data_IF_595893027982
#
_entry.id   IF_595893027982
#
_cell.length_a   1.000
_cell.length_b   1.000
_cell.length_c   1.000
_cell.angle_alpha   90.00
_cell.angle_beta   90.00
_cell.angle_gamma   90.00
#
_symmetry.space_group_name_H-M   'P 1'
#
loop_
_entity.id
_entity.type
_entity.pdbx_description
1 polymer ?
#
# COMPACT_ATOMS: atom_id res chain seq x y z
N UNK A 1 7.07 -12.16 -13.62
CA UNK A 1 7.67 -12.34 -11.97
C UNK A 1 7.18 -11.12 -11.12
N UNK A 2 6.02 -11.23 -10.50
CA UNK A 2 5.41 -9.72 -9.70
C UNK A 2 6.95 -9.32 -8.71
N UNK A 3 6.80 -7.93 -8.63
CA UNK A 3 8.07 -7.38 -7.67
C UNK A 3 6.97 -7.28 -5.63
N UNK A 4 7.82 -7.30 -5.39
CA UNK A 4 7.64 -6.85 -3.95
C UNK A 4 7.07 -5.12 -4.01
N UNK A 5 5.76 -5.19 -3.14
CA UNK A 5 5.56 -3.94 -2.50
C UNK A 5 6.33 -3.21 -1.24
N UNK A 6 6.88 -2.06 -1.88
CA UNK A 6 7.79 -1.08 -0.65
C UNK A 6 7.01 -0.13 0.13
N UNK A 7 7.32 0.16 1.37
CA UNK A 7 6.65 0.74 1.90
C UNK A 7 7.48 2.13 1.80
N UNK A 8 7.91 3.29 0.80
CA UNK A 8 8.25 4.34 0.87
C UNK A 8 8.07 5.45 1.67
N UNK A 9 7.18 5.54 2.57
CA UNK A 9 7.23 6.70 4.09
C UNK A 9 5.82 5.94 4.66
N UNK A 10 6.20 6.35 5.88
CA UNK A 10 5.55 6.06 7.03
C UNK A 10 5.15 7.42 8.22
N UNK A 11 3.71 7.45 7.78
CA UNK A 11 3.69 9.02 8.75
C UNK A 11 2.74 8.38 10.31
N UNK A 12 3.45 8.55 11.31
CA UNK A 12 3.16 7.77 12.10
C UNK A 12 2.33 8.23 13.21
N UNK A 13 2.36 9.90 13.01
CA UNK A 13 1.82 11.22 13.41
C UNK A 13 0.54 10.72 13.21
N UNK A 14 0.24 11.34 11.51
CA UNK A 14 -0.82 10.89 10.49
C UNK A 14 -1.62 9.68 10.25
N UNK A 15 -0.62 8.59 11.41
CA UNK A 15 -1.27 7.19 10.90
C UNK A 15 -2.06 6.60 9.60
N UNK A 16 -0.46 7.13 8.53
CA UNK A 16 -0.39 7.15 6.80
C UNK A 16 0.85 6.03 6.99
N UNK A 17 0.33 4.95 5.69
CA UNK A 17 1.47 3.99 5.16
C UNK A 17 1.20 4.69 3.76
N UNK A 18 2.54 4.96 2.99
CA UNK A 18 2.62 4.96 1.73
C UNK A 18 3.36 3.74 0.82
N UNK A 19 2.37 3.39 -0.16
CA UNK A 19 3.62 2.11 -0.90
C UNK A 19 3.90 2.83 -2.22
N UNK A 20 4.52 2.08 -2.41
CA UNK A 20 4.68 1.84 -3.89
C UNK A 20 5.32 0.35 -4.69
N UNK A 21 4.76 0.31 -5.78
CA UNK A 21 5.47 -1.02 -6.79
C UNK A 21 6.47 -0.77 -7.43
N UNK A 22 7.34 -1.74 -8.08
CA UNK A 22 8.67 -1.30 -8.57
C UNK A 22 8.09 -0.47 -10.19
N UNK A 23 7.22 -1.05 -10.41
CA UNK A 23 6.84 -0.46 -12.01
C UNK A 23 5.06 0.12 -12.29
N UNK A 24 4.99 0.87 -12.69
CA UNK A 24 3.56 1.40 -12.47
C UNK A 24 2.63 0.73 -12.88
N UNK A 25 2.40 -0.81 -14.13
CA UNK A 25 1.89 -1.78 -14.09
C UNK A 25 1.28 -2.50 -13.04
N UNK A 26 2.76 -2.39 -12.24
CA UNK A 26 1.97 -3.35 -10.79
C UNK A 26 1.46 -2.75 -10.52
N UNK A 27 1.82 -1.14 -9.94
CA UNK A 27 1.04 -0.36 -9.20
C UNK A 27 -0.66 -0.24 -9.38
N UNK A 28 -0.79 -0.37 -10.75
CA UNK A 28 -2.17 -0.32 -11.57
C UNK A 28 -3.00 -1.70 -10.97
N UNK A 29 -2.23 -3.08 -11.42
CA UNK A 29 -2.60 -4.42 -11.26
C UNK A 29 -3.05 -4.16 -9.74
N UNK A 30 -2.27 -3.92 -8.56
CA UNK A 30 -2.15 -4.01 -7.45
C UNK A 30 -3.61 -3.39 -6.61
N UNK A 31 -3.31 -1.99 -7.39
CA UNK A 31 -4.71 -0.91 -6.75
C UNK A 31 -6.13 -1.71 -7.41
N UNK A 32 -6.17 -2.44 -8.47
CA UNK A 32 -7.19 -2.51 -9.51
C UNK A 32 -7.80 -3.94 -8.69
N UNK A 33 -6.58 -4.80 -7.88
CA UNK A 33 -7.09 -5.99 -7.56
C UNK A 33 -7.14 -6.84 -6.34
N UNK A 34 -6.32 -5.24 -5.06
CA UNK A 34 -5.66 -5.85 -4.08
C UNK A 34 -5.86 -5.02 -2.82
N UNK A 35 -6.11 -3.01 -3.54
CA UNK A 35 -6.83 -2.35 -2.48
C UNK A 35 -7.37 -2.25 -1.59
N UNK A 36 -8.60 -2.79 -1.99
CA UNK A 36 -9.58 -3.40 -0.15
C UNK A 36 -8.77 -4.11 0.72
N UNK A 37 -7.98 -5.11 0.26
CA UNK A 37 -7.35 -6.20 1.45
C UNK A 37 -6.39 -5.50 2.05
N UNK A 38 -5.34 -4.76 1.13
CA UNK A 38 -4.34 -3.96 1.79
C UNK A 38 -4.63 -2.85 2.74
N UNK A 39 -5.64 -1.84 2.39
CA UNK A 39 -6.59 -1.23 3.09
C UNK A 39 -7.16 -1.64 4.46
N UNK A 40 -7.88 -2.60 4.33
CA UNK A 40 -8.11 -3.54 5.91
C UNK A 40 -7.04 -3.69 6.62
N UNK A 41 -6.23 -4.26 5.87
CA UNK A 41 -4.53 -4.75 6.86
C UNK A 41 -3.96 -3.78 7.66
N UNK A 42 -4.11 -2.98 6.73
CA UNK A 42 -3.62 -1.15 7.34
C UNK A 42 -3.99 -0.54 8.28
N UNK A 43 -5.58 -0.77 8.15
CA UNK A 43 -6.51 -0.33 8.95
C UNK A 43 -7.03 -1.10 10.23
N UNK A 44 -6.63 -2.44 10.33
CA UNK A 44 -6.47 -3.28 11.67
C UNK A 44 -4.93 -2.94 12.36
N UNK A 45 -3.77 -2.41 11.62
CA UNK A 45 -3.06 -1.86 12.41
C UNK A 45 -3.33 -0.13 12.61
N UNK A 46 -4.41 0.62 12.59
CA UNK A 46 -4.41 1.91 12.95
C UNK A 46 -3.85 2.52 12.05
N UNK A 47 -3.61 2.32 10.82
CA UNK A 47 -2.90 3.05 9.28
C UNK A 47 -3.86 3.34 8.54
N UNK A 48 -3.89 4.47 7.61
CA UNK A 48 -4.57 4.43 6.41
C UNK A 48 -3.36 4.45 5.56
N UNK A 49 -3.92 3.87 4.76
CA UNK A 49 -2.81 3.36 3.20
C UNK A 49 -3.49 4.73 2.00
N UNK A 50 -1.69 5.06 1.99
CA UNK A 50 -1.75 6.25 0.69
C UNK A 50 -1.11 5.72 -0.19
#
# INVERSE_FOLDING_TARGET
MFSKLEVINEDSVNKKIFIKAKTEFEDSYIRENYLKDLESTFKAQGFLLS
#
